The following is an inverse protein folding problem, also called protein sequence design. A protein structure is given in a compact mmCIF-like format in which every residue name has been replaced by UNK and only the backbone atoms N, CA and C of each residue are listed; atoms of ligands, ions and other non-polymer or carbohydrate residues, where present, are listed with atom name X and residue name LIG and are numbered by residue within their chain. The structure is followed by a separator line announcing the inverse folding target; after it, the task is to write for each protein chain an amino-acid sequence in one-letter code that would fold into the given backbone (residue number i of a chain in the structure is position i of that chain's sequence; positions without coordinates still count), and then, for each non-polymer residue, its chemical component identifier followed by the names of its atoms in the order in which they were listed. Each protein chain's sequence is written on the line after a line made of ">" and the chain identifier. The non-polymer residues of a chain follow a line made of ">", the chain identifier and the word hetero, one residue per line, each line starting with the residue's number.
data_IF_182118034957
#
_entry.id   IF_182118034957
#
_cell.length_a   1.000
_cell.length_b   1.000
_cell.length_c   1.000
_cell.angle_alpha   90.00
_cell.angle_beta   90.00
_cell.angle_gamma   90.00
#
_symmetry.space_group_name_H-M   'P 1'
#
loop_
_entity.id
_entity.type
_entity.pdbx_description
1 polymer ?
#
# COMPACT_ATOMS: atom_id res chain seq x y z
N UNK A 1 -35.74 11.74 -16.31
CA UNK A 1 -35.17 11.52 -14.34
C UNK A 1 -36.48 11.58 -13.75
N UNK A 2 -37.75 10.67 -13.61
CA UNK A 2 -37.54 9.20 -13.80
C UNK A 2 -37.52 9.07 -12.21
N UNK A 3 -38.01 8.98 -11.46
CA UNK A 3 -39.15 8.70 -10.08
C UNK A 3 -39.96 7.88 -10.25
N UNK A 4 -40.26 6.66 -10.24
CA UNK A 4 -41.36 5.63 -10.42
C UNK A 4 -41.91 5.55 -8.85
N UNK A 5 -43.21 5.33 -8.29
CA UNK A 5 -43.22 4.89 -7.08
C UNK A 5 -43.88 3.62 -6.85
N UNK A 6 -44.13 3.17 -6.05
CA UNK A 6 -45.40 1.77 -5.91
C UNK A 6 -45.43 1.95 -4.20
N UNK A 7 -46.64 2.81 -3.72
CA UNK A 7 -47.24 2.33 -2.82
C UNK A 7 -48.20 0.76 -3.14
N UNK A 8 -48.33 -0.35 -2.28
CA UNK A 8 -49.65 -1.41 -2.87
C UNK A 8 -48.63 -2.46 -2.65
N UNK A 9 -49.00 -3.46 -0.98
CA UNK A 9 -49.45 -4.87 -0.99
C UNK A 9 -49.21 -4.79 0.54
N UNK A 10 -49.85 -4.14 1.38
CA UNK A 10 -50.30 -4.42 2.55
C UNK A 10 -51.33 -5.52 2.02
N UNK A 11 -51.29 -6.29 3.05
CA UNK A 11 -52.06 -7.76 4.05
C UNK A 11 -52.53 -8.82 2.52
N UNK A 12 -51.92 -10.09 2.60
CA UNK A 12 -52.25 -11.11 2.30
C UNK A 12 -51.09 -12.25 2.42
N UNK A 13 -51.02 -13.10 3.31
CA UNK A 13 -50.54 -14.62 3.32
C UNK A 13 -50.21 -15.03 5.11
N UNK A 14 -51.50 -14.96 5.23
CA UNK A 14 -51.59 -15.85 6.51
C UNK A 14 -52.07 -17.55 5.69
N UNK A 15 -51.26 -18.32 6.58
CA UNK A 15 -51.52 -19.61 6.03
C UNK A 15 -50.66 -20.05 4.58
N UNK A 16 -49.64 -20.54 4.88
CA UNK A 16 -49.15 -22.33 4.74
C UNK A 16 -47.85 -22.60 4.94
N UNK A 17 -47.36 -22.79 6.41
CA UNK A 17 -45.97 -23.06 6.47
C UNK A 17 -46.21 -24.35 8.26
N UNK A 18 -47.14 -25.10 8.04
CA UNK A 18 -46.72 -26.62 8.59
C UNK A 18 -45.54 -27.40 8.48
N UNK A 19 -44.67 -26.70 8.17
CA UNK A 19 -43.24 -27.37 8.62
C UNK A 19 -43.04 -28.53 10.03
N UNK A 20 -42.95 -29.89 9.59
CA UNK A 20 -42.81 -30.81 10.67
C UNK A 20 -42.61 -30.30 12.32
N UNK A 21 -43.47 -30.71 12.97
CA UNK A 21 -42.85 -30.02 14.41
C UNK A 21 -41.96 -30.58 14.80
N UNK A 22 -40.57 -30.35 14.38
CA UNK A 22 -39.46 -31.08 15.43
C UNK A 22 -39.89 -31.15 17.08
N UNK A 23 -40.12 -32.51 17.24
CA UNK A 23 -40.24 -32.42 19.01
C UNK A 23 -39.56 -31.67 19.84
N UNK A 24 -40.07 -30.89 20.51
CA UNK A 24 -39.00 -30.20 21.48
C UNK A 24 -38.33 -31.28 22.75
N UNK A 25 -37.09 -31.55 22.21
CA UNK A 25 -36.26 -32.58 22.58
C UNK A 25 -36.37 -31.86 24.20
N UNK A 26 -36.93 -32.64 24.72
CA UNK A 26 -36.96 -32.91 26.17
C UNK A 26 -36.07 -32.17 26.97
N UNK A 27 -35.39 -30.98 27.57
CA UNK A 27 -33.98 -31.02 28.46
C UNK A 27 -34.04 -32.23 29.35
N UNK A 28 -32.72 -33.55 29.08
CA UNK A 28 -33.31 -34.46 30.10
C UNK A 28 -32.62 -33.77 31.55
N UNK A 29 -34.12 -34.74 31.92
CA UNK A 29 -34.00 -34.31 33.95
C UNK A 29 -32.87 -34.16 34.55
N UNK A 30 -32.55 -33.41 35.21
CA UNK A 30 -31.19 -33.00 36.06
C UNK A 30 -30.97 -33.80 36.93
N UNK A 31 -29.93 -34.30 36.67
CA UNK A 31 -28.88 -35.25 37.35
C UNK A 31 -29.78 -37.11 36.78
N UNK A 32 -30.78 -37.25 35.78
CA UNK A 32 -30.81 -38.56 34.91
C UNK A 32 -29.43 -38.62 34.18
N UNK A 33 -29.03 -39.88 34.53
CA UNK A 33 -28.05 -40.62 33.41
C UNK A 33 -28.31 -39.99 32.09
N UNK A 34 -29.50 -39.74 30.85
CA UNK A 34 -29.50 -38.74 30.23
C UNK A 34 -28.18 -37.61 29.97
N UNK A 35 -29.05 -36.68 30.95
CA UNK A 35 -28.46 -35.12 31.18
C UNK A 35 -27.13 -35.04 31.48
N UNK A 36 -26.42 -36.58 32.18
CA UNK A 36 -24.90 -36.55 32.44
C UNK A 36 -24.09 -36.60 31.40
N UNK A 37 -24.91 -38.15 30.31
CA UNK A 37 -24.50 -38.05 28.98
C UNK A 37 -24.37 -36.98 27.98
N UNK A 38 -25.55 -36.33 28.07
CA UNK A 38 -25.83 -35.10 27.11
C UNK A 38 -24.59 -33.97 27.25
N UNK A 39 -24.63 -33.73 28.78
CA UNK A 39 -23.48 -32.83 29.18
C UNK A 39 -22.25 -33.11 28.80
N UNK A 40 -21.78 -34.71 29.07
CA UNK A 40 -20.18 -34.84 28.64
C UNK A 40 -19.99 -34.82 27.26
N UNK A 41 -20.71 -35.09 26.51
CA UNK A 41 -20.50 -35.29 24.91
C UNK A 41 -20.60 -33.57 24.26
N UNK A 42 -21.85 -33.03 24.87
CA UNK A 42 -21.24 -31.70 24.93
C UNK A 42 -20.18 -30.76 24.90
N UNK A 43 -19.92 -31.47 26.37
CA UNK A 43 -18.24 -31.35 27.05
C UNK A 43 -17.17 -31.21 25.64
N UNK A 44 -17.34 -32.36 25.39
CA UNK A 44 -16.36 -32.91 24.28
C UNK A 44 -16.10 -32.58 23.09
N UNK A 45 -17.85 -32.10 22.60
CA UNK A 45 -17.67 -31.46 21.00
C UNK A 45 -17.34 -29.68 20.86
N UNK A 46 -17.19 -28.95 22.82
CA UNK A 46 -16.73 -28.19 22.77
C UNK A 46 -14.90 -28.01 22.67
N UNK A 47 -14.40 -28.91 23.01
CA UNK A 47 -13.12 -29.06 22.89
C UNK A 47 -12.36 -29.48 21.62
N UNK A 48 -13.57 -30.51 21.25
CA UNK A 48 -12.90 -30.49 19.73
C UNK A 48 -12.85 -29.28 19.00
N UNK A 49 -14.16 -28.42 18.73
CA UNK A 49 -14.19 -27.34 18.46
C UNK A 49 -13.32 -26.37 17.83
N UNK A 50 -12.53 -26.26 19.80
CA UNK A 50 -11.42 -25.60 20.26
C UNK A 50 -10.58 -25.79 19.63
N UNK A 51 -9.64 -27.47 19.25
CA UNK A 51 -8.86 -27.54 19.05
C UNK A 51 -8.84 -27.51 17.68
N UNK A 52 -9.59 -27.72 16.90
CA UNK A 52 -10.23 -27.38 15.42
C UNK A 52 -10.01 -26.05 15.15
N UNK A 53 -10.45 -24.81 15.87
CA UNK A 53 -10.25 -23.79 15.71
C UNK A 53 -8.39 -23.25 15.29
N UNK A 54 -8.21 -23.92 16.58
CA UNK A 54 -6.45 -23.74 17.05
C UNK A 54 -5.59 -24.47 16.14
N UNK A 55 -6.22 -25.63 15.50
CA UNK A 55 -5.30 -26.12 14.25
C UNK A 55 -5.36 -25.51 13.31
N UNK A 56 -6.65 -24.71 12.77
CA UNK A 56 -6.90 -24.17 11.56
C UNK A 56 -5.74 -22.69 11.74
N UNK A 57 -6.09 -22.29 12.72
CA UNK A 57 -5.24 -20.73 13.23
C UNK A 57 -3.71 -21.00 13.17
N UNK A 58 -3.06 -22.46 13.06
CA UNK A 58 -1.62 -22.94 12.99
C UNK A 58 -1.81 -23.11 11.34
N UNK A 59 -2.49 -24.23 11.24
CA UNK A 59 -2.10 -24.21 9.48
C UNK A 59 -2.49 -22.82 8.63
N UNK A 60 -2.75 -21.76 8.71
CA UNK A 60 -3.17 -20.48 8.08
C UNK A 60 -1.41 -19.68 8.16
N UNK A 61 -0.91 -20.09 9.44
CA UNK A 61 -0.12 -18.96 9.80
C UNK A 61 1.46 -19.87 9.08
N UNK A 62 1.54 -20.89 9.08
CA UNK A 62 1.92 -22.01 7.79
C UNK A 62 2.38 -21.61 6.64
N UNK A 63 1.15 -21.10 6.32
CA UNK A 63 1.21 -20.58 4.45
C UNK A 63 1.98 -19.43 4.28
N UNK A 64 2.11 -18.23 5.34
CA UNK A 64 1.97 -17.29 4.84
C UNK A 64 3.67 -17.52 5.59
N UNK A 65 4.36 -17.94 5.95
CA UNK A 65 5.52 -17.75 7.06
C UNK A 65 6.54 -18.53 6.17
N UNK A 66 7.54 -18.37 5.58
CA UNK A 66 8.39 -19.21 4.55
C UNK A 66 9.56 -20.11 5.39
N UNK A 67 9.23 -21.47 4.74
CA UNK A 67 9.91 -22.40 4.97
C UNK A 67 9.44 -23.25 6.15
N UNK A 68 8.55 -23.20 6.85
CA UNK A 68 7.59 -23.38 7.46
C UNK A 68 7.79 -25.48 7.50
N UNK A 69 7.92 -25.56 8.26
CA UNK A 69 7.67 -27.58 8.15
C UNK A 69 6.08 -28.02 8.57
N UNK A 70 6.19 -29.40 8.85
CA UNK A 70 4.79 -29.59 9.23
C UNK A 70 4.45 -29.69 10.65
N UNK A 71 5.76 -29.57 11.77
CA UNK A 71 5.13 -29.70 12.81
C UNK A 71 4.86 -27.98 13.71
N UNK A 72 3.88 -28.12 14.58
CA UNK A 72 3.08 -26.87 15.00
C UNK A 72 4.40 -26.23 16.12
N UNK A 73 4.52 -26.64 16.72
CA UNK A 73 6.28 -25.72 17.31
C UNK A 73 6.89 -24.92 16.13
N UNK A 74 7.54 -25.45 15.27
CA UNK A 74 8.44 -24.85 14.63
C UNK A 74 7.52 -24.49 13.82
N UNK A 75 6.20 -23.95 13.17
CA UNK A 75 5.77 -23.13 12.78
C UNK A 75 5.68 -21.87 13.63
N UNK A 76 5.23 -22.18 14.47
CA UNK A 76 4.96 -20.79 15.69
C UNK A 76 6.38 -20.31 15.96
N UNK A 77 7.86 -20.88 16.05
CA UNK A 77 8.67 -20.33 16.21
C UNK A 77 9.14 -19.83 14.80
N UNK A 78 9.03 -20.40 13.86
CA UNK A 78 9.19 -19.12 12.40
C UNK A 78 8.40 -17.78 12.71
N UNK A 79 7.12 -18.06 12.70
CA UNK A 79 6.17 -16.86 12.27
C UNK A 79 6.88 -15.94 13.77
N UNK A 80 6.94 -15.71 14.73
CA UNK A 80 7.62 -15.49 15.30
C UNK A 80 8.78 -14.58 14.90
N UNK A 81 9.92 -15.49 13.88
CA UNK A 81 11.39 -14.98 13.65
C UNK A 81 11.13 -14.22 12.62
N UNK A 82 10.43 -14.64 11.49
CA UNK A 82 9.55 -14.12 10.27
C UNK A 82 8.59 -12.78 10.95
N UNK A 83 8.07 -12.38 11.50
CA UNK A 83 7.28 -11.04 12.28
C UNK A 83 8.63 -10.28 12.60
N UNK A 84 9.45 -10.97 13.28
CA UNK A 84 10.81 -9.80 13.72
C UNK A 84 11.77 -9.22 12.55
N UNK A 85 11.63 -10.24 11.51
CA UNK A 85 12.34 -9.56 10.53
C UNK A 85 11.95 -9.10 9.33
N UNK A 86 10.27 -9.26 9.58
CA UNK A 86 9.77 -8.14 8.84
C UNK A 86 9.84 -6.39 9.53
N UNK A 87 9.50 -6.36 10.45
CA UNK A 87 9.46 -5.56 11.08
C UNK A 87 11.47 -4.61 11.26
N UNK A 88 12.46 -5.37 11.26
CA UNK A 88 13.78 -5.00 11.31
C UNK A 88 13.78 -4.51 9.61
N UNK A 89 13.00 -5.24 8.58
CA UNK A 89 13.03 -5.00 7.14
C UNK A 89 12.36 -3.75 6.97
N UNK A 90 11.43 -3.42 7.66
CA UNK A 90 10.80 -2.11 7.10
C UNK A 90 11.61 -0.96 8.21
N UNK A 91 12.11 -0.92 9.29
CA UNK A 91 13.09 -0.17 9.65
C UNK A 91 13.54 -0.02 9.06
N UNK A 92 14.53 -0.80 7.91
CA UNK A 92 16.05 -0.55 7.06
C UNK A 92 15.30 -0.03 5.99
N UNK A 93 13.94 -0.61 5.70
CA UNK A 93 13.24 -0.21 4.34
C UNK A 93 13.28 1.77 4.76
N UNK A 94 12.76 1.88 5.81
CA UNK A 94 12.10 3.42 5.64
C UNK A 94 13.43 4.14 5.66
N UNK A 95 14.84 3.65 7.01
CA UNK A 95 16.05 4.11 6.78
C UNK A 95 16.70 4.67 5.71
N UNK A 96 16.39 3.47 5.02
CA UNK A 96 17.05 3.47 3.09
C UNK A 96 16.24 4.91 2.09
N UNK A 97 15.16 4.38 2.27
CA UNK A 97 14.56 5.43 1.36
C UNK A 97 14.64 7.14 2.25
N UNK A 98 14.70 6.89 3.30
CA UNK A 98 14.18 8.51 3.62
C UNK A 98 16.28 9.03 3.70
N UNK A 99 17.43 8.52 3.22
CA UNK A 99 18.77 8.41 2.65
C UNK A 99 18.55 8.71 1.58
N UNK A 100 18.16 7.97 0.61
CA UNK A 100 17.40 8.12 -0.98
C UNK A 100 17.10 9.41 -1.12
N UNK A 101 15.79 9.97 -0.38
CA UNK A 101 15.08 10.79 -0.75
C UNK A 101 15.95 12.10 -0.64
N UNK A 102 16.94 12.23 0.76
CA UNK A 102 17.42 13.45 1.06
C UNK A 102 18.41 13.56 0.31
N UNK A 103 19.54 12.76 -0.45
CA UNK A 103 20.08 12.89 -1.58
C UNK A 103 19.71 12.67 -2.44
N UNK A 104 18.69 12.85 -3.60
CA UNK A 104 18.12 12.96 -4.30
C UNK A 104 17.41 14.72 -4.10
N UNK A 105 16.96 15.05 -3.16
CA UNK A 105 16.56 16.40 -2.56
C UNK A 105 17.95 17.28 -2.86
N UNK A 106 18.66 16.75 -2.24
CA UNK A 106 20.45 17.71 -2.61
C UNK A 106 20.54 17.96 -3.84
N UNK A 107 20.98 16.99 -4.35
CA UNK A 107 21.52 17.05 -6.06
C UNK A 107 20.17 17.86 -6.93
N UNK A 108 19.01 17.77 -6.68
CA UNK A 108 17.73 18.96 -7.42
C UNK A 108 17.70 20.04 -7.27
N UNK A 109 18.50 20.37 -5.66
CA UNK A 109 18.62 21.98 -5.19
C UNK A 109 19.85 21.96 -5.94
N UNK A 110 21.00 21.79 -6.06
CA UNK A 110 22.07 21.50 -6.40
C UNK A 110 22.15 22.08 -7.97
N UNK A 111 21.33 21.38 -8.89
CA UNK A 111 20.90 20.99 -10.43
C UNK A 111 19.92 22.67 -10.50
N UNK A 112 18.83 22.74 -9.46
CA UNK A 112 18.00 24.14 -9.83
C UNK A 112 18.72 25.58 -9.62
N UNK A 113 19.93 25.31 -8.78
CA UNK A 113 20.77 26.38 -8.65
C UNK A 113 22.01 26.61 -9.43
N UNK A 114 22.33 25.49 -10.32
CA UNK A 114 23.37 26.13 -11.32
C UNK A 114 22.55 25.92 -12.39
N UNK A 115 21.04 26.09 -12.92
CA UNK A 115 19.97 26.36 -14.03
C UNK A 115 19.92 28.16 -13.77
N UNK A 116 19.51 28.29 -12.60
CA UNK A 116 19.25 29.26 -12.28
C UNK A 116 20.34 30.47 -12.41
N UNK A 117 21.62 29.99 -11.95
CA UNK A 117 22.71 30.39 -12.14
C UNK A 117 23.22 31.00 -13.93
N UNK A 118 23.22 29.69 -14.76
CA UNK A 118 22.94 29.78 -16.51
C UNK A 118 22.10 30.82 -17.00
N UNK A 119 21.08 30.60 -16.26
CA UNK A 119 20.06 31.53 -16.49
C UNK A 119 20.38 32.81 -16.41
N UNK A 120 20.65 33.18 -15.52
CA UNK A 120 21.14 34.90 -14.69
C UNK A 120 22.33 35.39 -15.65
N UNK A 121 23.30 34.56 -15.92
CA UNK A 121 24.38 34.79 -16.59
C UNK A 121 24.26 34.94 -18.86
N UNK A 122 23.27 34.27 -18.84
CA UNK A 122 22.70 34.59 -19.77
C UNK A 122 21.87 35.61 -20.25
N UNK A 123 21.13 36.16 -18.93
CA UNK A 123 20.17 37.55 -18.70
C UNK A 123 21.49 38.66 -19.67
N UNK A 124 22.40 38.80 -18.11
CA UNK A 124 23.42 39.06 -18.36
C UNK A 124 24.20 39.91 -19.57
N UNK A 125 24.47 38.52 -20.03
CA UNK A 125 25.14 38.12 -21.74
C UNK A 125 23.89 39.22 -22.76
N UNK A 126 22.82 38.85 -22.68
CA UNK A 126 21.68 39.48 -23.53
C UNK A 126 21.82 40.57 -23.65
N UNK A 127 21.74 41.30 -21.92
CA UNK A 127 21.79 42.75 -21.68
C UNK A 127 22.97 43.32 -22.58
N UNK A 128 23.90 42.68 -21.90
CA UNK A 128 25.32 43.19 -22.57
C UNK A 128 25.73 43.56 -24.07
N UNK A 129 25.26 42.40 -24.91
CA UNK A 129 25.14 42.39 -26.44
C UNK A 129 24.00 43.43 -26.99
N UNK A 130 22.67 43.46 -25.80
CA UNK A 130 21.96 44.59 -26.33
C UNK A 130 22.56 46.65 -26.07
N UNK A 131 23.43 46.87 -25.38
CA UNK A 131 24.12 47.69 -25.23
C UNK A 131 25.17 47.64 -26.27
N UNK A 132 25.93 46.57 -27.23
CA UNK A 132 27.04 46.71 -27.70
C UNK A 132 26.22 46.77 -29.41
N UNK A 133 25.01 46.47 -29.49
CA UNK A 133 24.01 46.59 -30.32
C UNK A 133 23.71 47.82 -30.76
N UNK A 134 23.09 48.55 -29.66
CA UNK A 134 22.67 49.91 -29.63
C UNK A 134 23.94 50.96 -30.26
N UNK A 135 25.12 50.81 -29.17
CA UNK A 135 26.38 51.42 -29.93
C UNK A 135 26.72 51.49 -31.59
N UNK A 136 26.49 50.08 -31.78
CA UNK A 136 27.07 49.78 -33.43
C UNK A 136 25.71 50.47 -34.20
N UNK A 137 24.48 50.15 -34.24
CA UNK A 137 23.56 50.97 -34.55
C UNK A 137 23.34 52.53 -34.57
N UNK A 138 24.10 53.15 -33.95
CA UNK A 138 24.10 54.81 -33.31
C UNK A 138 25.45 55.09 -34.47
N UNK A 139 26.78 54.71 -34.37
CA UNK A 139 27.93 54.58 -35.00
C UNK A 139 27.23 53.72 -36.37
N UNK A 140 26.04 53.60 -37.00
CA UNK A 140 26.41 53.14 -38.11
C UNK A 140 26.98 52.25 -39.08
N UNK A 141 27.54 51.17 -37.85
CA UNK A 141 27.95 50.37 -37.80
C UNK A 141 27.76 48.89 -38.11
N UNK A 142 27.47 47.99 -39.51
CA UNK A 142 26.40 46.67 -39.43
C UNK A 142 27.46 46.02 -39.14
N UNK A 143 27.60 44.99 -38.44
CA UNK A 143 28.41 43.59 -37.94
C UNK A 143 28.45 42.15 -39.29
N UNK A 144 29.55 41.93 -40.15
CA UNK A 144 29.77 41.43 -41.02
C UNK A 144 29.96 39.88 -40.09
N UNK A 145 28.71 39.06 -40.15
CA UNK A 145 28.34 37.88 -39.94
C UNK A 145 28.99 36.54 -40.70
N UNK A 146 29.52 37.12 -41.60
CA UNK A 146 30.36 36.02 -42.43
C UNK A 146 31.62 35.75 -41.98
N UNK A 147 32.23 36.56 -40.87
CA UNK A 147 34.14 36.18 -40.55
C UNK A 147 34.26 35.91 -39.36
N UNK A 148 32.59 36.08 -38.43
CA UNK A 148 32.97 35.61 -37.17
C UNK A 148 32.33 33.83 -37.25
N UNK A 149 33.96 33.11 -37.16
CA UNK A 149 33.62 32.07 -37.56
C UNK A 149 32.74 30.86 -36.64
N UNK A 150 32.22 29.99 -37.29
CA UNK A 150 31.36 29.23 -36.40
C UNK A 150 31.91 28.74 -35.25
N UNK A 151 31.61 29.02 -33.76
CA UNK A 151 31.86 28.79 -32.43
C UNK A 151 31.66 27.20 -32.40
N UNK A 152 32.17 25.84 -32.72
CA UNK A 152 32.07 24.98 -32.57
C UNK A 152 31.35 24.37 -31.16
N UNK A 153 30.21 24.43 -30.78
CA UNK A 153 29.86 23.79 -29.33
C UNK A 153 30.31 22.72 -29.25
N UNK A 154 31.20 22.44 -28.94
CA UNK A 154 32.04 20.78 -28.89
C UNK A 154 30.83 20.07 -27.63
N UNK A 155 29.56 19.46 -27.90
CA UNK A 155 28.87 18.56 -27.03
C UNK A 155 30.11 17.48 -25.95
N UNK A 156 30.43 17.90 -24.66
CA UNK A 156 31.16 17.49 -23.84
C UNK A 156 30.62 15.82 -23.76
N UNK A 157 31.44 15.17 -23.81
CA UNK A 157 31.40 13.53 -23.44
C UNK A 157 31.03 13.01 -21.97
#
# INVERSE_FOLDING_TARGET
>A
MGGTPYHGLEEQLKEAGSGPQGTPTQKPAVGSEEWHRVRRDNHKEVERRRRETINEGINELAKIVPGCEKNKGSILQRAVQYITQLKDNESQNIEKWTLEKLLLDQAINELSASCDRIKAEKVQALEELAVYRAACENAGITPDFKKAGSVEVGDGK
#
